data_IF_746756083705
#
_entry.id   IF_746756083705
#
_cell.length_a   1.000
_cell.length_b   1.000
_cell.length_c   1.000
_cell.angle_alpha   90.00
_cell.angle_beta   90.00
_cell.angle_gamma   90.00
#
_symmetry.space_group_name_H-M   'P 1'
#
loop_
_entity.id
_entity.type
_entity.pdbx_description
1 polymer ?
#
# COMPACT_ATOMS: atom_id res chain seq x y z
N UNK A 1 7.34 55.78 -61.53
CA UNK A 1 7.44 54.25 -60.12
C UNK A 1 8.42 54.38 -58.90
N UNK A 2 8.50 55.54 -58.57
CA UNK A 2 9.06 55.56 -57.28
C UNK A 2 8.74 56.14 -55.95
N UNK A 3 7.22 56.46 -56.16
CA UNK A 3 6.34 57.04 -55.31
C UNK A 3 5.49 56.05 -54.27
N UNK A 4 5.16 54.67 -55.49
CA UNK A 4 4.48 53.88 -54.66
C UNK A 4 5.19 52.90 -53.42
N UNK A 5 6.67 52.61 -53.33
CA UNK A 5 7.76 52.39 -52.20
C UNK A 5 7.31 52.77 -51.03
N UNK A 6 7.31 54.09 -50.86
CA UNK A 6 7.33 54.69 -49.61
C UNK A 6 5.75 54.67 -48.92
N UNK A 7 4.55 54.38 -49.73
CA UNK A 7 3.46 54.34 -49.15
C UNK A 7 3.34 52.88 -48.49
N UNK A 8 4.01 52.10 -48.83
CA UNK A 8 3.64 50.63 -47.99
C UNK A 8 4.44 50.21 -46.89
N UNK A 9 5.54 51.00 -46.50
CA UNK A 9 6.15 50.57 -45.36
C UNK A 9 5.65 51.46 -44.66
N UNK A 10 4.64 52.43 -44.65
CA UNK A 10 4.34 53.34 -43.39
C UNK A 10 2.62 52.92 -42.83
N UNK A 11 2.08 51.71 -43.40
CA UNK A 11 0.95 51.13 -42.89
C UNK A 11 1.99 49.77 -42.60
N UNK A 12 2.43 49.09 -42.84
CA UNK A 12 2.88 47.95 -41.99
C UNK A 12 3.59 48.18 -40.29
N UNK A 13 4.12 49.69 -40.35
CA UNK A 13 4.66 50.29 -39.56
C UNK A 13 3.41 50.59 -38.31
N UNK A 14 1.98 50.66 -39.15
CA UNK A 14 1.15 51.77 -38.35
C UNK A 14 -0.07 50.19 -37.69
N UNK A 15 0.05 49.27 -38.65
CA UNK A 15 -0.94 47.78 -37.59
C UNK A 15 -0.14 46.89 -36.67
N UNK A 16 1.01 47.13 -36.57
CA UNK A 16 1.97 46.44 -35.44
C UNK A 16 1.71 46.76 -34.02
N UNK A 17 0.72 47.86 -34.07
CA UNK A 17 0.69 48.75 -32.89
C UNK A 17 -0.79 48.15 -32.09
N UNK A 18 -1.56 47.31 -33.17
CA UNK A 18 -2.75 47.14 -32.15
C UNK A 18 -2.28 46.03 -31.10
N UNK A 19 -2.10 46.23 -29.72
CA UNK A 19 -2.71 45.62 -28.87
C UNK A 19 -2.41 44.26 -28.91
N UNK A 20 -1.20 43.20 -28.69
CA UNK A 20 -1.46 42.12 -28.02
C UNK A 20 -1.59 42.57 -26.76
N UNK A 21 -3.21 42.16 -26.22
CA UNK A 21 -3.62 41.93 -24.78
C UNK A 21 -2.33 41.16 -24.29
N UNK A 22 -1.23 42.02 -23.63
CA UNK A 22 -0.10 41.33 -22.85
C UNK A 22 -1.18 40.60 -21.69
N UNK A 23 -1.92 38.72 -22.03
CA UNK A 23 -1.99 38.18 -20.60
C UNK A 23 -0.97 38.32 -19.82
N UNK A 24 -0.93 39.48 -18.84
CA UNK A 24 -0.78 39.70 -17.89
C UNK A 24 -1.62 38.24 -17.16
N UNK A 25 -0.93 37.14 -17.34
CA UNK A 25 -0.82 36.19 -15.94
C UNK A 25 -0.63 36.77 -14.73
N UNK A 26 -1.68 37.29 -14.35
CA UNK A 26 -1.53 37.80 -13.15
C UNK A 26 -0.93 36.68 -12.14
N UNK A 27 0.27 36.82 -11.48
CA UNK A 27 0.86 35.94 -10.92
C UNK A 27 -0.37 35.71 -9.65
N UNK A 28 -0.92 34.65 -9.42
CA UNK A 28 -1.60 34.47 -8.54
C UNK A 28 -0.85 34.76 -6.91
N UNK A 29 -0.89 35.30 -6.48
CA UNK A 29 -0.56 35.93 -4.62
C UNK A 29 -0.16 34.28 -4.19
N UNK A 30 1.38 33.94 -4.04
CA UNK A 30 1.12 32.62 -3.86
C UNK A 30 2.08 32.91 -2.26
N UNK A 31 1.92 31.66 -1.51
CA UNK A 31 2.81 32.17 -0.18
C UNK A 31 3.39 31.13 0.32
N UNK A 32 4.44 31.05 1.23
CA UNK A 32 5.34 30.15 1.42
C UNK A 32 4.98 29.75 2.87
N UNK A 33 5.03 28.71 3.65
CA UNK A 33 5.16 28.30 5.24
C UNK A 33 6.37 27.81 5.34
N UNK A 34 7.20 27.95 6.66
CA UNK A 34 8.34 27.22 7.00
C UNK A 34 7.71 26.23 8.45
N UNK A 35 7.90 25.28 8.38
CA UNK A 35 7.52 24.46 9.65
C UNK A 35 8.55 24.19 10.47
N UNK A 36 8.85 24.25 11.70
CA UNK A 36 9.95 24.05 12.47
C UNK A 36 9.44 23.01 12.82
N UNK A 37 10.19 22.02 12.92
CA UNK A 37 10.20 20.68 13.88
C UNK A 37 10.90 20.43 15.27
N UNK A 38 10.26 20.39 16.05
CA UNK A 38 10.36 20.99 18.17
C UNK A 38 11.05 19.46 18.49
N UNK A 39 12.35 19.41 17.94
CA UNK A 39 13.46 18.22 17.82
C UNK A 39 14.14 18.03 19.79
N UNK A 40 13.87 16.93 20.06
CA UNK A 40 14.29 16.55 21.66
C UNK A 40 15.83 16.92 21.44
N UNK A 41 16.74 17.12 23.08
CA UNK A 41 17.60 17.59 23.16
C UNK A 41 18.90 16.24 22.35
N UNK A 42 20.00 16.40 21.58
CA UNK A 42 20.69 15.57 21.16
C UNK A 42 20.39 15.14 19.94
N UNK A 43 19.12 15.49 19.39
CA UNK A 43 18.79 14.81 17.71
C UNK A 43 19.18 15.86 17.04
N UNK A 44 19.62 15.14 15.60
CA UNK A 44 20.78 16.21 14.69
C UNK A 44 19.71 16.16 13.34
N UNK A 45 18.72 17.45 13.40
CA UNK A 45 17.94 17.40 11.72
C UNK A 45 18.74 17.00 10.64
N UNK A 46 19.90 17.00 10.23
CA UNK A 46 20.30 16.54 9.17
C UNK A 46 20.45 15.68 9.10
N UNK A 47 20.03 14.19 9.72
CA UNK A 47 20.19 13.28 9.68
C UNK A 47 18.51 12.66 10.11
N UNK A 48 17.64 13.31 9.64
CA UNK A 48 16.50 12.88 9.63
C UNK A 48 15.64 12.51 8.51
N UNK A 49 15.03 11.65 7.76
CA UNK A 49 14.73 11.93 6.87
C UNK A 49 13.22 12.11 6.80
N UNK A 50 13.00 13.29 7.55
CA UNK A 50 11.21 13.87 7.00
C UNK A 50 10.77 14.85 6.37
N UNK A 51 9.69 14.12 5.56
CA UNK A 51 9.03 14.77 4.97
C UNK A 51 7.21 15.29 5.34
N UNK A 52 7.01 16.53 5.14
CA UNK A 52 5.35 16.44 5.21
C UNK A 52 4.89 16.74 3.78
N UNK A 53 2.99 16.59 3.73
CA UNK A 53 2.35 16.47 2.75
C UNK A 53 1.32 17.45 3.25
N UNK A 54 1.39 17.88 2.33
CA UNK A 54 -0.21 19.31 2.97
C UNK A 54 -1.57 18.61 1.75
N UNK A 55 -2.51 19.29 2.13
CA UNK A 55 -3.71 19.27 1.72
C UNK A 55 -4.28 20.15 1.54
N UNK A 56 -5.17 20.96 0.52
CA UNK A 56 -5.71 22.21 0.33
C UNK A 56 -7.16 21.80 0.67
N UNK A 57 -7.48 22.86 1.73
CA UNK A 57 -9.07 22.68 2.42
C UNK A 57 -9.80 23.60 1.89
N UNK A 58 -10.91 23.44 1.25
CA UNK A 58 -11.43 25.17 1.00
C UNK A 58 -12.49 25.52 2.09
N UNK A 59 -12.61 26.40 1.89
CA UNK A 59 -13.21 27.30 3.08
C UNK A 59 -14.14 26.69 3.52
N UNK A 60 -14.95 26.42 4.83
CA UNK A 60 -16.02 25.96 4.88
C UNK A 60 -16.25 25.16 6.62
N UNK A 61 -15.67 25.26 7.61
CA UNK A 61 -15.41 23.97 8.54
C UNK A 61 -15.82 24.98 9.70
N UNK A 62 -16.70 25.17 10.54
CA UNK A 62 -16.88 25.67 12.00
C UNK A 62 -16.17 24.67 13.12
N UNK A 63 -15.73 23.72 12.60
CA UNK A 63 -14.62 22.97 13.78
C UNK A 63 -13.32 23.64 13.73
N UNK A 64 -12.90 23.81 15.06
CA UNK A 64 -11.65 24.26 15.70
C UNK A 64 -10.59 23.21 14.76
N UNK A 65 -9.54 23.96 14.57
CA UNK A 65 -8.40 22.92 13.61
C UNK A 65 -7.76 21.87 14.50
N UNK A 66 -7.99 21.77 15.32
CA UNK A 66 -7.53 19.98 16.46
C UNK A 66 -8.51 19.00 16.26
N UNK A 67 -10.55 19.59 15.91
CA UNK A 67 -10.88 18.56 16.08
C UNK A 67 -10.54 18.19 14.40
N UNK A 68 -10.65 19.36 13.45
CA UNK A 68 -10.46 19.14 12.38
C UNK A 68 -9.42 18.33 11.79
N UNK A 69 -8.00 18.70 12.15
CA UNK A 69 -6.87 17.70 12.06
C UNK A 69 -7.40 16.41 12.53
N UNK A 70 -7.91 15.96 13.63
CA UNK A 70 -8.22 14.08 14.32
C UNK A 70 -8.84 13.86 13.36
N UNK A 71 -10.16 14.53 12.88
CA UNK A 71 -11.28 13.63 11.79
C UNK A 71 -10.35 13.75 10.25
N UNK A 72 -9.59 14.30 10.11
CA UNK A 72 -8.81 14.37 8.88
C UNK A 72 -8.01 12.97 8.66
N UNK A 73 -7.10 12.75 10.16
CA UNK A 73 -6.72 11.44 10.89
C UNK A 73 -6.51 10.76 10.66
N UNK A 74 -8.16 10.37 10.38
CA UNK A 74 -8.83 9.13 10.79
C UNK A 74 -9.13 8.59 8.93
N UNK A 75 -8.33 9.41 8.17
CA UNK A 75 -8.85 9.47 6.54
C UNK A 75 -7.24 8.57 5.95
N UNK A 76 -7.45 7.50 4.66
CA UNK A 76 -6.23 7.41 4.48
C UNK A 76 -5.54 8.33 2.92
N UNK A 77 -4.52 8.31 2.75
CA UNK A 77 -4.08 9.39 1.83
C UNK A 77 -4.94 9.10 1.14
N UNK A 78 -5.38 8.00 0.02
CA UNK A 78 -6.33 7.90 -1.26
C UNK A 78 -7.83 8.55 -0.82
N UNK A 79 -8.17 8.74 0.51
CA UNK A 79 -9.69 9.25 0.43
C UNK A 79 -9.12 10.82 0.68
N UNK A 80 -7.92 11.55 1.35
CA UNK A 80 -7.99 12.54 1.26
C UNK A 80 -7.81 13.44 0.08
N UNK A 81 -6.87 12.36 -0.90
CA UNK A 81 -6.81 12.93 -2.63
C UNK A 81 -7.65 12.73 -3.03
N UNK A 82 -8.86 12.27 -2.90
CA UNK A 82 -10.34 12.13 -3.53
C UNK A 82 -11.49 13.36 -2.88
N UNK A 83 -11.11 13.95 -1.75
CA UNK A 83 -11.99 14.79 -1.48
C UNK A 83 -10.94 16.35 -1.70
N UNK A 84 -9.69 16.36 -1.55
CA UNK A 84 -9.53 17.79 -1.46
C UNK A 84 -8.03 17.73 -2.54
N UNK A 85 -8.22 16.95 -3.35
CA UNK A 85 -7.27 16.93 -4.50
C UNK A 85 -5.83 15.93 -3.91
N UNK A 86 -4.63 16.05 -4.85
CA UNK A 86 -3.38 15.55 -4.73
C UNK A 86 -2.60 16.40 -3.69
N UNK A 87 -2.06 15.37 -2.43
CA UNK A 87 -0.89 16.68 -1.17
C UNK A 87 0.07 17.16 -2.56
N UNK A 88 0.19 18.14 -1.87
CA UNK A 88 1.47 18.75 -2.05
C UNK A 88 2.26 18.43 -0.79
N UNK A 89 4.13 17.98 -1.80
CA UNK A 89 5.01 17.30 -0.72
C UNK A 89 5.53 18.80 -0.51
N UNK A 90 6.18 18.68 0.57
CA UNK A 90 7.61 18.94 1.20
C UNK A 90 8.59 19.45 0.39
N UNK A 91 9.31 20.79 1.07
CA UNK A 91 10.91 20.52 0.35
C UNK A 91 11.74 19.66 1.64
N UNK A 92 12.87 19.40 1.24
CA UNK A 92 13.70 18.34 2.15
C UNK A 92 13.65 19.34 3.77
N UNK A 93 13.77 19.10 4.55
CA UNK A 93 14.27 19.53 6.09
C UNK A 93 15.29 19.82 5.52
N UNK A 94 15.69 20.61 6.53
CA UNK A 94 17.01 21.62 6.43
C UNK A 94 17.62 21.58 7.87
N UNK A 95 18.85 22.03 8.05
CA UNK A 95 19.75 21.59 8.97
C UNK A 95 19.70 22.21 10.28
N UNK A 96 18.79 23.14 10.03
CA UNK A 96 17.85 23.99 11.35
C UNK A 96 16.81 23.52 12.11
N UNK A 97 16.29 22.35 11.07
CA UNK A 97 15.40 21.38 11.13
C UNK A 97 13.41 22.43 10.59
N UNK A 98 14.05 23.11 9.73
CA UNK A 98 13.04 23.31 8.77
C UNK A 98 12.11 22.63 7.44
N UNK A 99 11.08 22.43 7.70
CA UNK A 99 10.42 21.91 6.09
C UNK A 99 9.56 23.02 5.73
N UNK A 100 9.70 22.75 4.57
CA UNK A 100 9.18 24.19 3.60
C UNK A 100 7.63 23.90 3.08
N UNK A 101 6.79 24.85 2.56
CA UNK A 101 6.12 24.68 1.67
C UNK A 101 6.04 26.26 0.70
N UNK A 102 5.82 25.75 -0.76
CA UNK A 102 5.91 26.76 -1.69
C UNK A 102 5.03 27.35 -2.27
N UNK A 103 4.77 27.94 -3.31
CA UNK A 103 3.43 28.39 -4.05
C UNK A 103 1.92 27.94 -3.51
N UNK A 104 2.15 28.02 -2.19
CA UNK A 104 0.53 27.66 -1.70
C UNK A 104 -0.32 28.66 -1.94
N UNK A 105 -1.92 28.61 -2.02
CA UNK A 105 -2.83 29.52 -2.09
C UNK A 105 -3.13 30.02 -1.08
N UNK A 106 -3.75 31.03 -0.73
CA UNK A 106 -4.79 31.40 0.60
C UNK A 106 -5.44 30.59 0.89
N UNK A 107 -5.53 30.13 2.27
CA UNK A 107 -6.89 28.96 2.53
C UNK A 107 -6.07 27.84 3.76
N UNK A 108 -6.81 27.14 3.71
CA UNK A 108 -6.48 26.11 5.02
C UNK A 108 -5.82 24.98 4.71
N UNK A 109 -5.00 24.17 5.23
CA UNK A 109 -3.75 23.40 4.82
C UNK A 109 -4.39 22.10 5.86
N UNK A 110 -4.45 20.71 6.03
CA UNK A 110 -4.02 19.59 6.40
C UNK A 110 -2.90 19.50 6.12
N UNK A 111 -1.89 19.18 7.04
CA UNK A 111 -0.83 18.96 7.17
C UNK A 111 -0.38 17.86 8.16
N UNK A 112 0.27 16.30 7.78
CA UNK A 112 1.04 15.64 8.46
C UNK A 112 1.99 15.00 7.84
N UNK A 113 3.18 13.77 8.27
CA UNK A 113 3.68 13.44 7.93
C UNK A 113 3.76 12.33 7.01
N UNK A 114 4.52 12.41 5.95
CA UNK A 114 4.95 11.66 4.68
C UNK A 114 5.15 10.01 5.51
N UNK A 115 4.40 9.22 4.89
CA UNK A 115 4.47 7.51 5.73
C UNK A 115 5.96 6.91 5.77
N UNK A 116 7.40 7.93 6.11
CA UNK A 116 8.43 7.21 6.71
C UNK A 116 8.10 6.94 8.13
N UNK A 117 8.66 6.10 9.02
CA UNK A 117 9.78 5.70 9.86
C UNK A 117 10.53 6.74 10.46
N UNK A 118 10.30 7.33 10.99
CA UNK A 118 11.19 8.18 11.77
C UNK A 118 11.68 8.29 13.26
N UNK A 119 12.50 9.09 13.59
CA UNK A 119 12.64 8.67 15.43
C UNK A 119 11.66 9.50 16.25
N UNK A 120 10.73 10.51 15.67
CA UNK A 120 9.86 11.53 15.73
C UNK A 120 9.05 11.06 14.95
N UNK A 121 7.82 11.66 15.56
CA UNK A 121 6.33 11.88 14.37
C UNK A 121 6.14 13.21 14.41
N UNK A 122 5.60 13.36 13.30
CA UNK A 122 5.24 15.43 13.53
C UNK A 122 3.29 15.27 13.77
N UNK A 123 2.90 15.44 14.34
CA UNK A 123 0.96 15.26 14.84
C UNK A 123 0.60 16.00 13.91
N UNK A 124 -0.22 15.59 13.28
CA UNK A 124 -1.11 16.02 11.94
C UNK A 124 -1.64 17.28 12.87
N UNK A 125 -2.06 18.29 11.57
CA UNK A 125 -2.60 19.74 12.09
C UNK A 125 -2.77 20.27 11.06
N UNK A 126 -3.84 21.33 11.28
CA UNK A 126 -4.60 22.38 10.43
C UNK A 126 -4.11 23.71 10.49
N UNK A 127 -3.75 24.53 9.99
CA UNK A 127 -3.50 25.98 9.77
C UNK A 127 -4.30 26.60 8.67
N UNK A 128 -4.11 27.99 8.18
CA UNK A 128 -4.43 28.53 7.81
C UNK A 128 -3.60 29.30 7.03
N UNK A 129 -3.40 29.36 5.60
CA UNK A 129 -2.58 30.22 5.21
C UNK A 129 -2.96 31.49 4.81
N UNK A 130 -2.54 32.95 5.31
CA UNK A 130 -3.16 33.99 4.77
C UNK A 130 -2.15 35.39 4.93
N UNK A 131 -0.86 35.48 5.27
CA UNK A 131 -0.11 35.72 4.72
C UNK A 131 1.28 35.45 3.91
N UNK A 132 1.93 36.21 3.83
CA UNK A 132 3.52 35.59 2.67
C UNK A 132 4.12 34.73 2.92
N UNK A 133 4.68 34.70 4.31
CA UNK A 133 5.29 34.07 4.81
C UNK A 133 5.07 33.43 6.33
N UNK A 134 4.78 32.39 6.29
CA UNK A 134 4.01 32.19 7.93
C UNK A 134 5.10 30.71 8.80
N UNK A 135 5.67 31.37 9.50
CA UNK A 135 6.62 30.32 10.51
C UNK A 135 5.89 29.76 11.71
N UNK A 136 5.25 28.12 11.92
CA UNK A 136 5.03 27.62 12.73
C UNK A 136 5.81 26.31 13.10
N UNK A 137 5.45 26.33 14.14
CA UNK A 137 6.39 25.33 15.27
C UNK A 137 5.19 23.40 15.25
N UNK A 138 5.68 22.66 14.65
CA UNK A 138 5.17 21.23 14.49
C UNK A 138 4.95 20.60 16.41
N UNK A 139 4.31 20.25 16.95
CA UNK A 139 4.04 19.25 18.19
C UNK A 139 4.81 18.02 17.35
N UNK A 140 5.99 17.74 18.33
CA UNK A 140 6.51 16.27 17.65
C UNK A 140 5.67 15.28 18.97
N UNK A 141 5.73 13.86 18.38
CA UNK A 141 5.97 12.41 19.49
C UNK A 141 6.94 12.01 19.30
N UNK A 142 7.26 10.98 20.28
CA UNK A 142 8.23 9.89 20.21
C UNK A 142 7.57 8.92 20.00
N UNK A 143 7.81 8.00 18.87
CA UNK A 143 7.57 6.72 18.37
C UNK A 143 6.83 5.71 19.61
N UNK A 144 7.33 5.67 20.24
CA UNK A 144 7.35 4.88 22.01
C UNK A 144 6.17 5.40 22.68
N UNK A 145 6.09 6.58 22.61
CA UNK A 145 4.54 7.05 23.01
C UNK A 145 3.30 6.61 22.18
N UNK A 146 3.49 6.98 21.00
CA UNK A 146 2.00 6.77 19.83
C UNK A 146 2.10 5.28 19.84
N UNK A 147 1.29 4.91 20.23
CA UNK A 147 0.60 3.27 19.31
C UNK A 147 -0.27 3.46 18.34
N UNK A 148 -0.18 2.23 17.80
CA UNK A 148 -1.43 2.13 16.35
C UNK A 148 -1.21 0.68 16.14
N UNK A 149 -1.79 0.33 15.19
CA UNK A 149 -2.62 -0.93 14.65
C UNK A 149 -1.47 -1.12 13.22
N UNK A 150 -1.37 -2.39 12.39
CA UNK A 150 -1.59 -2.94 10.89
C UNK A 150 -2.69 -4.29 10.71
N UNK A 151 -3.59 -3.96 9.80
CA UNK A 151 -4.56 -5.30 9.50
C UNK A 151 -3.77 -5.85 8.32
N UNK A 152 -4.06 -6.90 8.60
CA UNK A 152 -3.76 -8.08 7.66
C UNK A 152 -4.93 -9.11 7.16
N UNK A 153 -4.55 -9.98 6.10
CA UNK A 153 -5.87 -10.45 5.59
C UNK A 153 -4.95 -11.88 5.23
N UNK A 154 -5.09 -12.95 5.94
CA UNK A 154 -4.74 -14.49 5.93
C UNK A 154 -5.36 -14.77 4.94
N UNK A 155 -4.78 -15.48 3.24
CA UNK A 155 -5.40 -16.17 2.41
C UNK A 155 -4.88 -17.24 2.03
N UNK A 156 -5.77 -18.00 1.09
CA UNK A 156 -5.01 -19.00 0.36
C UNK A 156 -3.65 -18.16 -0.73
N UNK A 157 -3.37 -19.01 -1.41
CA UNK A 157 -2.87 -18.72 -2.95
C UNK A 157 -3.79 -18.59 -3.75
N UNK A 158 -5.35 -19.37 -4.01
CA UNK A 158 -6.50 -18.69 -4.77
C UNK A 158 -7.21 -17.65 -4.07
N UNK A 159 -6.08 -16.92 -3.15
CA UNK A 159 -7.67 -15.69 -2.39
C UNK A 159 -8.23 -16.03 -1.33
N UNK A 160 -8.76 -17.13 -0.57
CA UNK A 160 -9.50 -17.48 -0.16
C UNK A 160 -9.39 -17.52 1.16
N UNK A 161 -10.04 -16.38 2.55
CA UNK A 161 -9.58 -16.27 3.54
C UNK A 161 -9.36 -17.96 4.58
N UNK A 162 -8.44 -17.63 5.48
CA UNK A 162 -8.21 -18.69 6.13
C UNK A 162 -8.14 -18.44 7.91
N UNK A 163 -9.14 -18.89 8.34
CA UNK A 163 -8.87 -18.57 9.93
C UNK A 163 -8.04 -19.82 10.56
N UNK A 164 -7.59 -19.65 11.67
CA UNK A 164 -6.67 -20.70 12.38
C UNK A 164 -5.28 -20.69 12.17
N UNK A 165 -5.07 -19.84 11.59
CA UNK A 165 -3.07 -19.47 11.25
C UNK A 165 -2.63 -18.80 12.50
N UNK A 166 -1.66 -19.23 12.94
CA UNK A 166 -0.81 -18.33 14.52
C UNK A 166 0.15 -17.93 13.90
N UNK A 167 0.31 -16.48 14.91
CA UNK A 167 1.32 -16.03 14.36
C UNK A 167 1.96 -14.98 15.40
N UNK A 168 3.26 -14.88 15.81
CA UNK A 168 4.51 -14.61 16.71
C UNK A 168 4.58 -13.38 16.41
N UNK A 169 4.65 -11.92 16.93
CA UNK A 169 5.11 -10.90 16.39
C UNK A 169 6.54 -10.75 16.87
N UNK A 170 7.69 -10.63 16.45
CA UNK A 170 8.65 -9.67 16.43
C UNK A 170 9.04 -8.55 16.13
N UNK A 171 10.44 -8.10 16.92
CA UNK A 171 10.75 -6.79 16.79
C UNK A 171 12.44 -7.08 16.87
N UNK A 172 13.12 -6.20 16.32
CA UNK A 172 14.86 -6.19 15.83
C UNK A 172 15.63 -5.43 16.96
N UNK A 173 15.66 -6.34 17.89
CA UNK A 173 16.75 -5.59 19.09
C UNK A 173 18.58 -5.48 19.17
N UNK A 174 19.01 -4.82 19.08
CA UNK A 174 20.89 -5.41 18.46
C UNK A 174 21.11 -6.41 17.27
N UNK A 175 20.33 -5.77 16.24
CA UNK A 175 20.19 -6.40 15.33
C UNK A 175 19.77 -8.12 15.16
N UNK A 176 18.85 -9.11 16.08
CA UNK A 176 18.54 -9.86 16.39
C UNK A 176 16.88 -9.53 16.17
N UNK A 177 16.31 -10.33 15.73
CA UNK A 177 14.28 -10.78 16.02
C UNK A 177 13.94 -11.11 17.28
N UNK A 178 13.68 -10.92 18.62
CA UNK A 178 12.99 -10.52 19.44
C UNK A 178 12.03 -10.94 19.63
N UNK A 179 10.95 -11.84 20.55
CA UNK A 179 9.48 -11.69 20.11
C UNK A 179 9.14 -10.47 21.26
N UNK A 180 8.19 -9.79 20.69
CA UNK A 180 7.12 -9.05 21.64
C UNK A 180 6.62 -9.65 22.68
N UNK A 181 6.79 -8.83 23.82
CA UNK A 181 6.30 -9.48 24.95
C UNK A 181 5.03 -8.16 25.39
N UNK A 182 3.75 -8.67 25.80
CA UNK A 182 2.81 -7.93 26.27
C UNK A 182 2.17 -8.82 27.51
N UNK A 183 2.38 -8.03 28.77
CA UNK A 183 1.91 -8.17 29.98
C UNK A 183 2.83 -9.31 30.48
N UNK A 184 4.14 -10.06 29.94
CA UNK A 184 5.21 -10.52 30.39
C UNK A 184 5.00 -11.93 29.67
N UNK A 185 3.87 -11.79 28.75
CA UNK A 185 3.74 -12.58 27.70
C UNK A 185 4.08 -12.56 26.22
N UNK A 186 4.29 -13.80 25.69
CA UNK A 186 4.46 -14.13 24.24
C UNK A 186 3.42 -13.33 22.96
N UNK A 187 3.67 -11.83 22.40
CA UNK A 187 2.52 -11.75 21.89
C UNK A 187 2.23 -12.41 20.38
N UNK A 188 1.21 -13.32 20.40
CA UNK A 188 0.88 -13.91 19.67
C UNK A 188 -1.09 -13.94 19.36
N UNK A 189 -0.57 -13.77 17.74
CA UNK A 189 -2.23 -13.30 17.42
C UNK A 189 -2.63 -14.47 16.12
N UNK A 190 -4.03 -14.62 16.18
CA UNK A 190 -4.46 -15.68 15.00
C UNK A 190 -5.62 -15.45 14.48
N UNK A 191 -5.20 -15.82 13.09
CA UNK A 191 -6.34 -15.49 12.14
C UNK A 191 -7.98 -15.36 12.57
N UNK A 192 -8.80 -14.70 12.63
CA UNK A 192 -10.12 -14.99 12.91
C UNK A 192 -10.63 -15.68 11.81
N UNK A 193 -12.30 -15.55 11.97
CA UNK A 193 -13.03 -15.84 10.56
C UNK A 193 -13.07 -15.18 9.84
N UNK A 194 -13.22 -15.49 8.49
CA UNK A 194 -12.67 -14.69 7.21
C UNK A 194 -11.22 -13.81 7.08
N UNK A 195 -9.97 -14.51 7.72
CA UNK A 195 -8.77 -14.55 7.94
C UNK A 195 -8.26 -12.86 8.64
N UNK A 196 -9.06 -12.39 8.98
CA UNK A 196 -8.40 -10.78 9.44
C UNK A 196 -7.64 -11.16 11.01
N UNK A 197 -6.40 -10.57 10.80
CA UNK A 197 -5.74 -10.19 11.67
C UNK A 197 -5.12 -8.80 11.59
N UNK A 198 -5.64 -8.21 12.85
CA UNK A 198 -4.86 -6.75 14.04
C UNK A 198 -4.09 -7.02 14.64
N UNK A 199 -2.78 -6.52 14.18
CA UNK A 199 -1.80 -6.53 14.99
C UNK A 199 -1.41 -4.96 15.71
N UNK A 200 -1.46 -5.23 17.20
CA UNK A 200 -1.32 -3.89 17.75
C UNK A 200 -2.95 -4.11 18.82
N UNK A 201 -2.54 -2.94 19.87
CA UNK A 201 -2.03 -1.53 19.88
C UNK A 201 -0.37 -2.04 20.30
N UNK A 202 0.42 -1.73 19.37
CA UNK A 202 1.80 -1.57 19.76
C UNK A 202 2.51 -0.05 19.03
N UNK A 203 3.83 0.05 19.98
CA UNK A 203 4.48 1.28 19.89
C UNK A 203 4.82 1.24 18.32
N UNK A 204 5.46 3.00 17.77
CA UNK A 204 5.15 2.62 15.97
C UNK A 204 6.49 2.49 16.63
N UNK A 205 7.02 1.53 14.75
CA UNK A 205 8.04 1.20 14.67
C UNK A 205 8.33 0.27 13.72
N UNK A 206 9.24 -0.79 13.60
CA UNK A 206 9.00 -1.97 12.79
C UNK A 206 9.03 -3.11 13.05
N UNK A 207 8.76 -3.54 13.11
CA UNK A 207 8.17 -4.91 13.35
C UNK A 207 7.90 -6.70 12.49
N UNK A 208 8.22 -7.56 12.75
CA UNK A 208 7.83 -8.77 12.09
C UNK A 208 6.80 -9.91 12.35
N UNK A 209 6.10 -10.20 11.49
CA UNK A 209 5.15 -11.08 11.45
C UNK A 209 5.78 -12.83 11.40
N UNK A 210 6.07 -13.89 12.13
CA UNK A 210 5.96 -14.90 11.94
C UNK A 210 5.21 -16.31 12.08
N UNK A 211 4.49 -16.70 11.09
CA UNK A 211 3.48 -17.83 11.32
C UNK A 211 4.25 -19.03 11.82
N UNK A 212 3.86 -19.22 13.27
CA UNK A 212 3.57 -20.19 14.36
C UNK A 212 3.48 -21.69 14.41
N UNK A 213 1.98 -21.43 13.64
CA UNK A 213 1.11 -22.35 12.96
C UNK A 213 0.26 -22.11 11.69
N UNK A 214 0.56 -23.41 11.19
CA UNK A 214 -0.87 -23.11 9.66
C UNK A 214 -1.78 -23.15 10.15
N UNK A 215 -2.92 -22.65 9.09
CA UNK A 215 -4.32 -23.35 9.33
C UNK A 215 -4.49 -24.87 8.77
N UNK A 216 -5.16 -25.54 8.99
CA UNK A 216 -5.75 -26.81 8.98
C UNK A 216 -5.87 -26.98 7.14
N UNK A 217 -4.99 -28.11 6.76
CA UNK A 217 -5.02 -28.29 5.33
C UNK A 217 -4.02 -27.39 4.53
N UNK A 218 -3.37 -26.82 5.23
CA UNK A 218 -1.82 -26.16 4.61
C UNK A 218 -0.56 -25.96 5.54
N UNK A 219 0.33 -25.27 4.63
CA UNK A 219 1.67 -25.48 4.96
C UNK A 219 1.87 -24.51 5.47
N UNK A 220 3.07 -24.79 6.78
CA UNK A 220 3.44 -23.37 7.53
C UNK A 220 4.11 -23.03 6.94
N UNK A 221 4.43 -21.44 6.22
CA UNK A 221 5.04 -20.88 6.28
C UNK A 221 6.19 -20.52 7.16
N UNK A 222 7.60 -20.42 6.19
CA UNK A 222 9.11 -20.39 7.09
C UNK A 222 9.27 -18.23 6.84
N UNK A 223 8.81 -17.82 5.98
CA UNK A 223 9.04 -16.65 5.68
C UNK A 223 8.51 -15.96 7.08
N UNK A 224 9.70 -14.79 7.51
CA UNK A 224 9.41 -13.86 8.34
C UNK A 224 9.01 -12.53 7.13
N UNK A 225 7.80 -11.74 7.46
CA UNK A 225 6.82 -10.79 6.93
C UNK A 225 7.25 -9.18 7.75
N UNK A 226 7.93 -8.57 7.33
CA UNK A 226 8.10 -7.35 8.00
C UNK A 226 6.85 -6.02 7.35
N UNK A 227 7.03 -5.38 8.21
CA UNK A 227 6.07 -4.33 8.70
C UNK A 227 6.02 -3.32 9.72
N UNK A 228 5.34 -2.11 9.13
CA UNK A 228 5.73 -0.99 9.93
C UNK A 228 4.10 -0.73 10.59
N UNK A 229 4.61 -0.26 11.69
CA UNK A 229 3.49 0.85 12.18
C UNK A 229 3.64 2.31 12.51
N UNK A 230 3.00 2.90 11.93
CA UNK A 230 3.28 4.41 11.55
C UNK A 230 2.12 4.77 11.49
N UNK A 231 1.91 6.21 11.76
CA UNK A 231 0.44 7.43 12.20
C UNK A 231 -0.55 6.50 10.96
N UNK A 232 0.21 6.15 9.76
CA UNK A 232 -1.07 5.75 8.76
C UNK A 232 -1.15 4.32 8.93
N UNK A 233 -0.34 3.24 9.65
CA UNK A 233 -0.97 1.75 9.57
C UNK A 233 -2.37 1.44 9.80
N UNK A 234 -3.59 2.13 10.24
CA UNK A 234 -4.85 2.14 10.54
C UNK A 234 -5.34 2.58 9.52
N UNK A 235 -5.35 2.89 8.66
CA UNK A 235 -5.54 3.87 7.40
C UNK A 235 -4.85 2.76 5.91
N UNK A 236 -3.63 2.24 5.94
CA UNK A 236 -3.31 1.37 5.41
C UNK A 236 -3.44 -0.03 4.73
N UNK A 237 -3.33 -0.08 3.46
CA UNK A 237 -4.01 -1.16 2.48
C UNK A 237 -3.77 -2.40 3.03
N UNK A 238 -4.42 -3.81 3.43
CA UNK A 238 -4.57 -4.41 4.04
C UNK A 238 -3.59 -5.55 3.56
N UNK A 239 -2.78 -5.75 4.21
CA UNK A 239 -1.82 -6.71 3.99
C UNK A 239 -2.00 -8.50 3.26
N UNK A 240 -1.95 -8.97 2.33
CA UNK A 240 -2.34 -10.09 2.30
C UNK A 240 -1.23 -11.40 2.45
N UNK A 241 -1.73 -11.79 3.80
CA UNK A 241 -0.54 -13.56 3.90
C UNK A 241 -0.87 -14.65 3.13
N UNK A 242 -0.41 -15.29 1.82
CA UNK A 242 -0.93 -16.27 1.77
C UNK A 242 -0.29 -17.55 2.08
N UNK A 243 -1.21 -18.63 2.10
CA UNK A 243 -0.50 -20.41 2.63
C UNK A 243 -0.88 -20.78 0.90
N UNK A 244 0.15 -21.94 1.11
CA UNK A 244 -0.02 -23.33 -0.11
C UNK A 244 -1.14 -24.13 0.45
N UNK A 245 -2.00 -24.85 -0.38
CA UNK A 245 -2.46 -25.97 0.33
C UNK A 245 -1.36 -27.07 0.59
N UNK A 246 -2.04 -27.98 1.31
CA UNK A 246 -1.34 -29.10 1.22
C UNK A 246 -1.76 -30.27 0.26
N UNK A 247 -1.20 -30.21 -0.83
CA UNK A 247 -1.38 -31.66 -1.59
C UNK A 247 -1.30 -32.69 -1.46
N UNK A 248 -2.59 -33.70 -1.55
CA UNK A 248 -2.96 -35.05 -1.49
C UNK A 248 -1.42 -35.75 -1.85
N UNK A 249 -1.28 -36.70 -1.34
CA UNK A 249 -0.66 -37.72 -2.21
C UNK A 249 -1.16 -37.94 -3.55
N UNK A 250 -0.59 -37.85 -4.56
CA UNK A 250 -1.33 -38.23 -6.11
C UNK A 250 -2.18 -39.65 -5.37
N UNK A 251 -3.40 -39.81 -5.84
CA UNK A 251 -4.07 -41.19 -5.90
C UNK A 251 -3.52 -41.97 -7.28
N UNK A 252 -3.06 -42.72 -7.39
CA UNK A 252 -2.84 -43.35 -8.43
C UNK A 252 -3.27 -44.33 -8.87
N UNK A 253 -4.37 -43.46 -9.53
CA UNK A 253 -5.52 -43.98 -10.47
C UNK A 253 -4.94 -45.78 -11.00
N UNK A 254 -5.48 -46.78 -11.04
CA UNK A 254 -5.08 -47.87 -11.88
C UNK A 254 -5.29 -47.28 -13.38
N UNK A 255 -4.45 -47.70 -13.97
CA UNK A 255 -4.16 -47.00 -15.37
C UNK A 255 -5.69 -48.47 -15.96
N UNK A 256 -6.32 -48.73 -16.51
CA UNK A 256 -7.51 -48.88 -16.73
C UNK A 256 -7.32 -48.81 -18.51
N UNK A 257 -6.67 -48.25 -19.27
CA UNK A 257 -6.85 -47.86 -20.23
C UNK A 257 -5.53 -48.30 -21.36
N UNK A 258 -4.82 -49.22 -20.24
CA UNK A 258 -3.48 -49.59 -21.79
C UNK A 258 -3.72 -50.40 -22.17
N UNK A 259 -3.08 -50.31 -23.71
CA UNK A 259 -3.21 -50.84 -25.36
C UNK A 259 -2.95 -52.85 -24.43
N UNK A 260 -2.36 -53.07 -23.34
CA UNK A 260 -2.22 -54.34 -23.30
C UNK A 260 -3.65 -54.80 -22.95
N UNK A 261 -4.62 -54.35 -21.90
CA UNK A 261 -6.03 -55.01 -21.61
C UNK A 261 -6.49 -54.56 -23.01
N UNK A 262 -6.22 -53.49 -23.79
CA UNK A 262 -7.73 -54.03 -25.59
C UNK A 262 -7.40 -55.28 -26.15
N UNK A 263 -5.46 -55.30 -26.20
CA UNK A 263 -4.75 -56.45 -26.31
C UNK A 263 -5.60 -57.43 -26.81
N UNK A 264 -5.39 -57.91 -24.99
CA UNK A 264 -5.75 -58.85 -24.51
C UNK A 264 -7.64 -59.27 -24.72
N UNK A 265 -8.14 -58.48 -24.46
CA UNK A 265 -9.60 -58.36 -24.90
C UNK A 265 -9.97 -58.90 -26.52
N UNK A 266 -8.96 -57.89 -27.38
CA UNK A 266 -9.14 -58.11 -28.61
C UNK A 266 -9.00 -59.84 -29.18
N UNK A 267 -7.97 -60.32 -28.74
CA UNK A 267 -7.40 -62.02 -28.32
C UNK A 267 -8.14 -62.76 -27.74
N UNK A 268 -9.06 -62.30 -26.94
CA UNK A 268 -10.08 -63.61 -26.71
C UNK A 268 -11.26 -63.23 -27.19
N UNK A 269 -11.75 -62.28 -28.23
CA UNK A 269 -12.68 -62.62 -29.34
C UNK A 269 -12.42 -62.87 -30.20
N UNK A 270 -11.35 -62.75 -30.93
CA UNK A 270 -10.40 -63.93 -32.09
C UNK A 270 -10.17 -65.28 -31.91
N UNK A 271 -9.90 -65.65 -30.46
CA UNK A 271 -9.90 -67.07 -30.37
C UNK A 271 -11.38 -67.62 -30.33
N UNK A 272 -12.15 -66.90 -29.79
CA UNK A 272 -13.62 -66.77 -29.86
C UNK A 272 -14.44 -67.65 -30.79
N UNK A 273 -13.92 -66.55 -31.92
CA UNK A 273 -14.53 -66.72 -33.07
C UNK A 273 -13.57 -67.82 -34.37
N UNK A 274 -12.35 -67.98 -33.86
CA UNK A 274 -11.36 -69.13 -34.41
C UNK A 274 -12.37 -70.37 -33.81
N UNK A 275 -12.42 -70.50 -32.47
CA UNK A 275 -12.82 -71.57 -31.86
C UNK A 275 -14.62 -71.84 -32.76
N UNK A 276 -15.32 -70.86 -32.50
CA UNK A 276 -16.95 -71.01 -32.98
C UNK A 276 -16.69 -71.61 -34.36
N UNK A 277 -15.61 -70.76 -35.18
CA UNK A 277 -15.53 -71.46 -37.18
C UNK A 277 -15.44 -72.68 -37.00
N UNK A 278 -13.76 -73.13 -36.38
CA UNK A 278 -13.75 -74.75 -36.23
C UNK A 278 -15.16 -75.65 -35.67
N UNK A 279 -16.00 -75.49 -34.57
CA UNK A 279 -17.11 -76.25 -34.48
C UNK A 279 -18.07 -75.91 -35.49
N UNK A 280 -18.20 -75.07 -36.23
CA UNK A 280 -19.10 -75.20 -37.23
C UNK A 280 -18.58 -75.68 -38.76
N UNK A 281 -17.33 -75.75 -38.69
CA UNK A 281 -16.82 -75.96 -40.19
C UNK A 281 -17.10 -77.82 -39.87
N UNK A 282 -16.93 -77.92 -38.92
CA UNK A 282 -17.14 -79.38 -38.19
C UNK A 282 -18.33 -80.64 -38.65
N UNK A 283 -19.29 -79.34 -38.92
CA UNK A 283 -20.84 -79.64 -38.94
C UNK A 283 -21.38 -79.65 -40.37
N UNK A 284 -20.17 -79.56 -41.36
CA UNK A 284 -20.81 -79.33 -42.97
C UNK A 284 -20.24 -80.43 -43.69
N UNK A 285 -19.01 -81.08 -42.86
CA UNK A 285 -18.74 -82.58 -44.10
C UNK A 285 -19.51 -84.11 -43.29
N UNK A 286 -20.47 -83.84 -42.82
CA UNK A 286 -21.72 -84.73 -42.47
C UNK A 286 -22.74 -84.22 -42.95
N UNK A 287 -22.85 -84.03 -44.73
CA UNK A 287 -24.28 -84.33 -45.75
C UNK A 287 -23.76 -84.80 -46.50
#
# INVERSE_FOLDING_TARGET
>A
MRIIKQLVCCIIALVCSLSLPSLLVQAEDTYSIQVGISLPEHMDAGKLDLSLEAWYLPEGNRETPEQLAEKLYALSRAELSQLYGQAQLSDPMTPQGFVGFSGLKKGWYYIRQQGSATTIEVIPFVLQVDGRLQTIQAKVGLPGEKVGYRNFLKVSTSTAPLAGAVFQVLEEVDGQLRQVMIDGKPYHLTSENGGHLKVGPLPYGTYYLKEVKAPAGYILAQDTIPFEITSDSHVSEIVKIKNKPVTPPGIEIPYTGNAVVIAVLSLGIILFLLGYRLVTYKKGEKT
#
